data_IF_501993642434
#
_entry.id   IF_501993642434
#
_cell.length_a   1.000
_cell.length_b   1.000
_cell.length_c   1.000
_cell.angle_alpha   90.00
_cell.angle_beta   90.00
_cell.angle_gamma   90.00
#
_symmetry.space_group_name_H-M   'P 1'
#
loop_
_entity.id
_entity.type
_entity.pdbx_description
1 polymer ?
#
# COMPACT_ATOMS: atom_id res chain seq x y z
N UNK A 1 35.00 -13.19 42.80
CA UNK A 1 34.09 -12.41 43.08
C UNK A 1 33.46 -11.83 41.85
N UNK A 2 32.40 -12.19 41.40
CA UNK A 2 31.82 -11.53 40.28
C UNK A 2 31.49 -10.31 39.90
N UNK A 3 32.28 -9.54 38.97
CA UNK A 3 31.60 -7.95 38.77
C UNK A 3 30.46 -8.34 37.66
N UNK A 4 29.24 -7.94 38.65
CA UNK A 4 27.80 -7.26 37.80
C UNK A 4 28.27 -6.44 36.76
N UNK A 5 28.18 -6.20 35.08
CA UNK A 5 28.50 -5.28 34.49
C UNK A 5 26.66 -5.32 34.19
N UNK A 6 26.29 -3.84 34.40
CA UNK A 6 24.84 -3.33 34.12
C UNK A 6 24.79 -3.63 32.93
N UNK A 7 24.78 -4.38 32.00
CA UNK A 7 23.99 -4.39 30.38
C UNK A 7 22.47 -4.05 30.19
N UNK A 8 22.21 -3.10 31.10
CA UNK A 8 21.15 -2.49 31.23
C UNK A 8 20.36 -1.70 29.95
N UNK A 9 21.06 -0.45 29.69
CA UNK A 9 20.87 0.58 28.96
C UNK A 9 20.18 -0.19 27.36
N UNK A 10 21.06 -1.12 26.67
CA UNK A 10 20.55 -1.47 25.50
C UNK A 10 19.39 -2.49 25.44
N UNK A 11 19.11 -3.07 26.02
CA UNK A 11 17.86 -3.79 26.18
C UNK A 11 16.68 -2.47 26.61
N UNK A 12 16.93 -1.73 27.42
CA UNK A 12 15.60 -0.48 27.71
C UNK A 12 14.96 -0.08 25.93
N UNK A 13 16.00 0.01 25.47
CA UNK A 13 15.48 0.68 23.89
C UNK A 13 15.21 -0.77 23.08
N UNK A 14 15.34 -1.85 23.23
CA UNK A 14 14.96 -2.82 22.63
C UNK A 14 13.69 -3.07 22.74
N UNK A 15 12.90 -3.19 24.01
CA UNK A 15 11.73 -3.02 24.57
C UNK A 15 11.42 -2.08 23.97
N UNK A 16 11.54 -0.55 23.97
CA UNK A 16 10.93 0.56 23.67
C UNK A 16 10.93 0.62 22.24
N UNK A 17 11.62 -0.35 21.44
CA UNK A 17 11.24 -0.27 19.89
C UNK A 17 10.31 -1.35 19.51
N UNK A 18 10.25 -2.23 20.50
CA UNK A 18 9.10 -3.25 19.93
C UNK A 18 7.84 -3.05 20.56
N UNK A 19 7.25 -1.69 21.23
CA UNK A 19 6.67 -0.92 21.78
C UNK A 19 6.04 -0.12 20.62
N UNK A 20 6.79 0.34 19.77
CA UNK A 20 6.55 1.46 18.96
C UNK A 20 5.98 0.88 17.72
N UNK A 21 6.16 -0.77 17.01
CA UNK A 21 5.55 -1.47 16.04
C UNK A 21 5.10 -2.18 16.20
N UNK A 22 4.73 -2.31 17.63
CA UNK A 22 3.02 -2.99 18.13
C UNK A 22 2.29 -2.51 17.63
N UNK A 23 1.93 -1.11 17.87
CA UNK A 23 1.38 0.42 17.52
C UNK A 23 0.79 0.22 15.99
N UNK A 24 1.46 -0.41 15.02
CA UNK A 24 1.10 -0.21 13.61
C UNK A 24 0.25 -1.63 13.20
N UNK A 25 0.37 -2.66 14.47
CA UNK A 25 -0.75 -3.50 14.44
C UNK A 25 -2.05 -3.61 14.85
N UNK A 26 -2.29 -2.36 14.81
CA UNK A 26 -3.91 -2.51 15.40
C UNK A 26 -4.82 -1.73 13.55
N UNK A 27 -4.43 -2.53 12.96
CA UNK A 27 -5.40 -2.91 12.00
C UNK A 27 -6.75 -3.36 13.16
N UNK A 28 -8.48 -2.91 13.14
CA UNK A 28 -9.10 -3.60 14.02
C UNK A 28 -9.68 -4.67 12.58
N UNK A 29 -9.68 -5.96 13.40
CA UNK A 29 -10.04 -6.91 12.82
C UNK A 29 -11.69 -6.26 13.01
N UNK A 30 -12.73 -6.13 11.97
CA UNK A 30 -13.38 -5.96 11.75
C UNK A 30 -14.38 -7.05 11.17
N UNK A 31 -14.75 -7.69 11.61
CA UNK A 31 -15.43 -8.99 11.03
C UNK A 31 -16.47 -8.08 10.19
N UNK A 32 -15.98 -8.50 9.07
CA UNK A 32 -16.69 -8.12 8.21
C UNK A 32 -17.08 -9.55 7.55
N UNK A 33 -19.09 -9.78 7.74
CA UNK A 33 -19.58 -10.76 7.50
C UNK A 33 -19.48 -11.45 5.99
N UNK A 34 -18.51 -12.99 5.68
CA UNK A 34 -18.83 -12.96 4.74
C UNK A 34 -20.03 -13.16 4.01
N UNK A 35 -20.15 -11.82 2.99
CA UNK A 35 -21.13 -11.82 2.08
C UNK A 35 -20.47 -12.55 0.73
N UNK A 36 -20.25 -13.82 0.79
CA UNK A 36 -20.47 -14.52 -0.75
C UNK A 36 -21.51 -14.03 -1.89
N UNK A 37 -20.93 -13.65 -2.70
CA UNK A 37 -21.67 -14.00 -4.26
C UNK A 37 -21.76 -12.74 -4.50
N UNK A 38 -20.56 -12.35 -4.92
CA UNK A 38 -20.28 -10.87 -6.26
C UNK A 38 -19.00 -10.94 -6.01
N UNK A 39 -18.06 -10.83 -7.09
CA UNK A 39 -16.72 -10.49 -6.96
C UNK A 39 -16.81 -8.88 -6.22
N UNK A 40 -16.68 -8.51 -5.07
CA UNK A 40 -16.33 -7.43 -4.31
C UNK A 40 -15.31 -7.03 -5.24
N UNK A 41 -16.01 -5.76 -5.95
CA UNK A 41 -14.97 -5.05 -7.35
C UNK A 41 -14.14 -4.08 -6.36
N UNK A 42 -13.83 -4.11 -5.29
CA UNK A 42 -12.50 -3.74 -4.74
C UNK A 42 -11.87 -4.67 -4.48
N UNK A 43 -11.82 -5.80 -4.11
CA UNK A 43 -11.31 -7.22 -4.25
C UNK A 43 -10.51 -7.76 -5.57
N UNK A 44 -11.60 -7.20 -6.31
CA UNK A 44 -10.89 -7.62 -8.07
C UNK A 44 -9.89 -6.43 -8.44
N UNK A 45 -10.30 -5.12 -8.12
CA UNK A 45 -9.04 -3.83 -8.41
C UNK A 45 -7.96 -3.95 -7.02
N UNK A 46 -7.55 -4.87 -6.00
CA UNK A 46 -6.34 -5.15 -5.34
C UNK A 46 -5.80 -6.34 -6.26
N UNK A 47 -6.87 -7.38 -6.42
CA UNK A 47 -5.97 -8.34 -7.43
C UNK A 47 -5.52 -7.83 -8.90
N UNK A 48 -5.86 -6.82 -9.40
CA UNK A 48 -5.19 -6.38 -10.82
C UNK A 48 -4.23 -5.45 -10.18
N UNK A 49 -4.12 -4.53 -8.93
CA UNK A 49 -2.52 -3.89 -8.44
C UNK A 49 -1.84 -4.74 -8.29
N UNK A 50 -2.39 -6.02 -7.44
CA UNK A 50 -1.21 -7.05 -7.37
C UNK A 50 -0.62 -8.16 -8.27
N UNK A 51 -1.35 -8.29 -9.10
CA UNK A 51 -0.79 -8.81 -10.62
C UNK A 51 -0.26 -8.08 -11.52
N UNK A 52 -0.04 -6.31 -10.97
CA UNK A 52 0.84 -5.53 -11.90
C UNK A 52 0.27 -4.86 -13.12
N UNK A 53 -1.50 -5.41 -12.97
CA UNK A 53 -2.38 -5.17 -14.46
C UNK A 53 -2.93 -3.67 -14.10
N UNK A 54 -1.99 -2.64 -13.89
CA UNK A 54 -2.57 -0.77 -13.20
C UNK A 54 -3.38 -0.12 -14.43
N UNK A 55 -3.17 -0.55 -15.47
CA UNK A 55 -3.68 0.50 -16.33
C UNK A 55 -5.78 0.03 -15.90
N UNK A 56 -6.07 -1.67 -15.85
CA UNK A 56 -7.19 -2.25 -15.92
C UNK A 56 -7.46 -1.67 -14.46
N UNK A 57 -6.58 -1.90 -13.31
CA UNK A 57 -6.62 -1.41 -11.97
C UNK A 57 -7.49 0.06 -12.22
N UNK A 58 -6.79 1.21 -12.87
CA UNK A 58 -6.83 2.60 -12.98
C UNK A 58 -8.62 2.52 -13.46
N UNK A 59 -8.61 1.74 -14.74
CA UNK A 59 -10.17 1.94 -15.48
C UNK A 59 -11.22 1.58 -14.01
N UNK A 60 -10.70 0.32 -13.50
CA UNK A 60 -11.88 0.14 -12.35
C UNK A 60 -11.70 0.92 -11.36
N UNK A 61 -10.66 1.83 -11.10
CA UNK A 61 -10.89 2.39 -9.63
C UNK A 61 -11.56 3.87 -10.33
N UNK A 62 -11.53 4.24 -11.35
CA UNK A 62 -12.27 5.09 -12.27
C UNK A 62 -13.97 5.20 -11.80
N UNK A 63 -14.49 3.68 -12.56
CA UNK A 63 -15.25 2.93 -12.19
C UNK A 63 -16.30 3.43 -10.93
N UNK A 64 -15.96 2.67 -10.23
CA UNK A 64 -16.04 2.98 -8.72
C UNK A 64 -16.12 4.40 -8.01
N UNK A 65 -15.07 5.28 -8.19
CA UNK A 65 -14.94 6.73 -7.94
C UNK A 65 -16.08 7.89 -8.62
N UNK A 66 -16.79 7.01 -9.75
CA UNK A 66 -17.67 7.79 -10.38
C UNK A 66 -19.04 6.94 -10.27
N UNK A 67 -19.07 6.02 -9.44
CA UNK A 67 -20.37 5.02 -8.79
C UNK A 67 -20.37 5.98 -7.72
N UNK A 68 -19.11 6.09 -6.84
CA UNK A 68 -19.67 6.64 -5.08
C UNK A 68 -18.42 7.63 -4.77
N UNK A 69 -18.35 9.12 -5.20
CA UNK A 69 -16.55 9.68 -4.81
C UNK A 69 -16.14 9.74 -3.63
N UNK A 70 -18.01 9.61 -2.39
CA UNK A 70 -17.41 10.05 -1.23
C UNK A 70 -17.00 8.52 -0.12
N UNK A 71 -16.71 7.42 -0.98
CA UNK A 71 -16.55 5.99 -0.92
C UNK A 71 -14.70 6.52 0.12
N UNK A 72 -14.91 6.06 1.14
CA UNK A 72 -13.57 6.20 1.88
C UNK A 72 -13.07 5.37 1.60
N UNK A 73 -13.38 3.98 1.41
CA UNK A 73 -12.13 2.94 0.75
C UNK A 73 -11.43 3.08 -0.59
N UNK A 74 -11.64 4.41 -1.31
CA UNK A 74 -10.81 5.27 -2.62
C UNK A 74 -9.75 5.83 -2.47
N UNK A 75 -9.39 6.29 -0.97
CA UNK A 75 -8.16 6.51 -0.94
C UNK A 75 -6.88 5.74 -0.82
N UNK A 76 -7.33 4.99 0.20
CA UNK A 76 -6.14 3.88 -0.17
C UNK A 76 -5.98 3.00 -1.25
N UNK A 77 -6.94 2.98 -2.37
CA UNK A 77 -6.72 2.34 -3.45
C UNK A 77 -5.89 3.56 -4.29
N UNK A 78 -6.48 4.87 -4.67
CA UNK A 78 -5.48 5.60 -5.43
C UNK A 78 -4.29 5.45 -4.65
N UNK A 79 -3.65 5.76 -3.33
CA UNK A 79 -2.40 5.59 -2.92
C UNK A 79 -1.73 4.11 -3.22
N UNK A 80 -2.54 3.40 -3.46
CA UNK A 80 -1.45 1.71 -3.67
C UNK A 80 -1.12 2.06 -5.61
N UNK A 81 -2.02 2.27 -5.69
CA UNK A 81 -2.13 2.34 -7.47
C UNK A 81 -0.77 3.42 -8.05
N UNK A 82 -0.86 4.42 -6.86
CA UNK A 82 0.23 5.33 -7.31
C UNK A 82 1.60 4.59 -6.66
N UNK A 83 1.73 4.27 -5.90
CA UNK A 83 2.92 3.30 -5.89
C UNK A 83 3.35 2.23 -6.47
N UNK A 84 2.39 1.51 -7.08
CA UNK A 84 2.83 0.23 -7.46
C UNK A 84 3.34 1.18 -9.51
N UNK A 85 2.69 2.02 -9.51
CA UNK A 85 3.47 3.38 -10.84
C UNK A 85 4.67 3.64 -10.52
N UNK A 86 4.86 4.02 -8.92
CA UNK A 86 6.21 4.36 -9.18
C UNK A 86 7.28 3.58 -8.82
N UNK A 87 6.93 1.93 -8.54
CA UNK A 87 7.64 0.88 -8.56
C UNK A 87 8.19 0.44 -9.77
N UNK A 88 6.94 0.71 -10.75
CA UNK A 88 7.41 0.15 -12.11
C UNK A 88 8.34 1.32 -12.83
N UNK A 89 8.17 2.64 -12.06
CA UNK A 89 8.94 3.76 -13.22
C UNK A 89 10.71 3.48 -12.70
N UNK A 90 10.81 2.86 -11.12
CA UNK A 90 12.41 2.76 -10.88
C UNK A 90 12.39 1.69 -11.54
N UNK A 91 11.66 0.38 -11.48
CA UNK A 91 12.04 -0.52 -12.96
C UNK A 91 12.75 -0.05 -14.06
N UNK A 92 11.64 0.54 -14.94
CA UNK A 92 12.15 1.58 -16.36
C UNK A 92 13.41 2.48 -16.16
N UNK A 93 13.37 2.97 -15.13
CA UNK A 93 14.56 3.89 -15.26
C UNK A 93 15.95 2.71 -15.09
N UNK A 94 16.02 1.94 -14.22
CA UNK A 94 17.09 0.83 -14.02
C UNK A 94 17.44 0.37 -15.55
N UNK A 95 16.39 0.06 -16.49
CA UNK A 95 16.49 -0.64 -17.35
C UNK A 95 16.78 0.34 -18.30
N UNK A 96 17.01 1.36 -17.86
CA UNK A 96 17.34 2.58 -19.50
C UNK A 96 16.27 2.95 -19.57
N UNK A 97 14.95 2.74 -19.82
CA UNK A 97 13.73 3.31 -19.78
C UNK A 97 13.36 4.51 -19.35
N UNK A 98 13.61 5.47 -20.05
CA UNK A 98 13.74 6.81 -19.32
C UNK A 98 11.50 7.20 -19.83
N UNK A 99 11.33 7.05 -21.16
CA UNK A 99 10.23 7.32 -21.33
C UNK A 99 8.97 6.75 -20.70
N UNK A 100 9.04 5.46 -20.65
CA UNK A 100 8.40 4.44 -19.78
C UNK A 100 8.30 4.85 -18.66
N UNK A 101 9.25 5.13 -17.86
CA UNK A 101 9.21 5.66 -16.80
C UNK A 101 9.06 6.95 -16.16
N UNK A 102 9.31 7.83 -17.36
CA UNK A 102 8.22 9.00 -17.22
C UNK A 102 6.59 9.60 -17.19
N UNK A 103 6.18 8.88 -18.70
CA UNK A 103 4.89 7.88 -18.39
C UNK A 103 4.46 7.70 -17.40
N UNK A 104 4.82 6.59 -16.64
CA UNK A 104 4.96 6.03 -15.36
C UNK A 104 4.39 7.19 -14.02
N UNK A 105 5.33 7.74 -14.23
CA UNK A 105 5.31 8.67 -12.66
C UNK A 105 4.65 10.15 -13.51
N UNK A 106 4.21 10.34 -14.41
CA UNK A 106 2.54 11.35 -14.38
C UNK A 106 1.44 10.53 -13.92
N UNK A 107 1.56 9.23 -14.46
CA UNK A 107 0.35 8.38 -14.22
C UNK A 107 -0.17 8.50 -12.19
N UNK A 108 1.49 8.22 -12.04
CA UNK A 108 1.53 7.75 -10.42
C UNK A 108 1.18 9.35 -9.41
N UNK A 109 1.17 10.46 -10.03
CA UNK A 109 0.93 12.00 -9.57
C UNK A 109 -0.14 12.44 -9.94
N UNK A 110 -0.82 11.71 -11.22
CA UNK A 110 -2.44 12.12 -11.36
C UNK A 110 -2.84 11.53 -10.60
N UNK A 111 -2.69 10.39 -9.72
CA UNK A 111 -3.46 9.63 -8.57
C UNK A 111 -3.13 9.84 -7.21
N UNK A 112 -2.25 11.19 -6.95
CA UNK A 112 -2.12 11.58 -5.72
C UNK A 112 -3.59 12.61 -5.09
N UNK A 113 -4.22 12.17 -3.87
CA UNK A 113 -5.22 13.52 -3.44
C UNK A 113 -4.65 14.79 -3.01
#
# INVERSE_FOLDING_TARGET
MAGMKPFAPRYLLLVAFSILLGACQSAPDIESPASEVQPDAFAQLEQNIVSNELATAEDQLATLQAANPADIRLEPFQRRLAEAYLSRSQISLQKGDMNAAANALTRARALMP
#
